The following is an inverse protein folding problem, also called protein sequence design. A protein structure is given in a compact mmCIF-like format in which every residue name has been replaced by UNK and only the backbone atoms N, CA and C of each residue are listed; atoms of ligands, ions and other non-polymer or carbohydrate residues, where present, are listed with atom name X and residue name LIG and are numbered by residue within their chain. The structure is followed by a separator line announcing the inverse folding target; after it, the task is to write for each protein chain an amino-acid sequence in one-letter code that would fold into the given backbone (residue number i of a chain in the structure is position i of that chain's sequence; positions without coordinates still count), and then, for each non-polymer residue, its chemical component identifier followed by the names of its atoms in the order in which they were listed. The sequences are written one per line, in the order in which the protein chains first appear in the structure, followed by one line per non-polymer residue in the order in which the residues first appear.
data_IF_455027377117
#
_entry.id   IF_455027377117
#
_cell.length_a   1.000
_cell.length_b   1.000
_cell.length_c   1.000
_cell.angle_alpha   90.00
_cell.angle_beta   90.00
_cell.angle_gamma   90.00
#
_symmetry.space_group_name_H-M   'P 1'
#
loop_
_entity.id
_entity.type
_entity.pdbx_description
1 polymer ?
#
# COMPACT_ATOMS: atom_id res chain seq x y z
N UNK A 1 36.16 -0.70 12.02
CA UNK A 1 35.12 -0.70 11.84
C UNK A 1 34.21 -1.44 12.29
N UNK A 2 33.03 -1.19 12.62
CA UNK A 2 31.51 -2.09 13.01
C UNK A 2 31.32 -2.67 12.34
N UNK A 3 30.96 -3.72 12.31
CA UNK A 3 30.23 -4.50 11.42
C UNK A 3 28.63 -4.22 10.75
N UNK A 4 29.02 -2.96 10.09
CA UNK A 4 27.40 -2.99 10.18
C UNK A 4 26.14 -4.38 10.05
N UNK A 5 25.00 -4.95 10.66
CA UNK A 5 24.36 -5.82 10.33
C UNK A 5 22.83 -5.81 9.86
N UNK A 6 22.31 -5.72 8.71
CA UNK A 6 21.33 -5.06 7.90
C UNK A 6 20.06 -6.08 8.88
N UNK A 7 19.89 -7.03 9.59
CA UNK A 7 19.20 -7.90 10.28
C UNK A 7 19.31 -6.98 12.04
N UNK A 8 20.44 -7.04 12.24
CA UNK A 8 19.84 -6.39 14.06
C UNK A 8 19.46 -4.66 13.72
N UNK A 9 19.75 -3.67 12.79
CA UNK A 9 19.40 -2.65 11.54
C UNK A 9 18.14 -2.70 12.06
N UNK A 10 17.42 -3.82 11.01
CA UNK A 10 16.20 -3.66 11.37
C UNK A 10 15.26 -4.60 12.12
N UNK A 11 16.00 -4.63 13.00
CA UNK A 11 15.29 -5.70 14.56
C UNK A 11 14.48 -6.78 13.90
N UNK A 12 15.19 -7.82 12.78
CA UNK A 12 14.68 -9.05 12.71
C UNK A 12 15.72 -10.11 12.83
N UNK A 13 15.59 -11.28 13.07
CA UNK A 13 16.24 -12.34 12.83
C UNK A 13 15.66 -13.52 12.22
N UNK A 14 17.12 -13.88 11.16
CA UNK A 14 16.55 -14.95 10.29
C UNK A 14 16.74 -16.88 10.86
N UNK A 15 15.45 -17.45 10.40
CA UNK A 15 15.53 -18.62 11.22
C UNK A 15 16.04 -20.01 9.92
N UNK A 16 16.25 -21.10 10.66
CA UNK A 16 16.88 -21.85 9.98
C UNK A 16 16.17 -22.51 8.98
N UNK A 17 14.49 -22.16 9.39
CA UNK A 17 13.39 -23.05 8.24
C UNK A 17 13.41 -21.62 6.62
N UNK A 18 14.22 -21.32 6.90
CA UNK A 18 14.40 -19.54 5.97
C UNK A 18 12.97 -18.35 6.66
N UNK A 19 12.25 -18.91 7.75
CA UNK A 19 11.20 -18.05 8.26
C UNK A 19 12.04 -16.71 8.42
N UNK A 20 11.29 -16.04 9.35
CA UNK A 20 12.03 -14.63 9.86
C UNK A 20 11.49 -14.10 11.21
N UNK A 21 12.04 -14.22 12.40
CA UNK A 21 11.59 -13.39 13.55
C UNK A 21 11.72 -12.11 13.54
N UNK A 22 10.03 -11.65 13.97
CA UNK A 22 10.27 -9.73 14.12
C UNK A 22 10.36 -9.57 15.11
N UNK A 23 11.26 -8.96 15.55
CA UNK A 23 11.98 -8.90 17.30
C UNK A 23 11.30 -7.63 17.87
N UNK A 24 10.25 -6.43 16.89
CA UNK A 24 9.68 -5.08 17.20
C UNK A 24 8.26 -5.43 17.47
N UNK A 25 8.20 -5.48 18.56
CA UNK A 25 6.42 -5.81 19.04
C UNK A 25 5.76 -4.59 18.68
N UNK A 26 4.51 -4.47 17.39
CA UNK A 26 3.55 -3.22 16.98
C UNK A 26 2.89 -3.64 17.70
N UNK A 27 2.00 -2.63 18.35
CA UNK A 27 0.70 -2.88 19.28
C UNK A 27 -0.47 -2.77 17.84
N UNK A 28 -1.15 -3.73 18.35
CA UNK A 28 -2.90 -3.83 17.19
C UNK A 28 -3.97 -2.67 17.69
N UNK A 29 -4.35 -2.02 16.73
CA UNK A 29 -5.05 -0.86 17.14
C UNK A 29 -6.54 -1.91 16.98
N UNK A 30 -7.34 -1.84 17.62
CA UNK A 30 -8.78 -2.34 17.48
C UNK A 30 -9.59 -1.79 16.62
N UNK A 31 -10.55 -2.63 15.96
CA UNK A 31 -11.62 -2.17 14.79
C UNK A 31 -12.91 -0.94 15.73
N UNK A 32 -13.16 -0.03 15.35
CA UNK A 32 -14.71 0.79 15.86
C UNK A 32 -15.73 0.46 15.04
N UNK A 33 -16.49 -0.02 15.42
CA UNK A 33 -17.96 0.41 14.54
C UNK A 33 -18.95 1.35 14.96
N UNK A 34 -19.09 1.67 16.39
CA UNK A 34 -19.74 3.16 17.05
C UNK A 34 -19.20 3.92 16.21
N UNK A 35 -20.37 4.68 15.66
CA UNK A 35 -20.32 5.91 15.11
C UNK A 35 -20.42 7.25 16.25
N UNK A 36 -20.90 7.13 17.05
CA UNK A 36 -21.47 7.76 18.32
C UNK A 36 -20.36 7.73 19.50
N UNK A 37 -19.23 7.55 18.87
CA UNK A 37 -17.91 7.26 19.75
C UNK A 37 -16.90 8.72 19.59
N UNK A 38 -17.21 9.27 18.77
CA UNK A 38 -16.77 10.71 18.12
C UNK A 38 -15.60 10.52 17.01
N UNK A 39 -15.45 9.31 16.67
CA UNK A 39 -14.17 8.83 15.80
C UNK A 39 -14.40 9.93 14.29
N UNK A 40 -13.93 10.03 13.89
CA UNK A 40 -13.88 10.35 12.02
C UNK A 40 -13.86 9.48 11.53
N UNK A 41 -13.89 8.35 11.34
CA UNK A 41 -13.89 7.20 10.71
C UNK A 41 -13.79 5.66 11.36
N UNK A 42 -15.07 5.15 11.04
CA UNK A 42 -15.26 3.75 11.96
C UNK A 42 -14.27 2.73 10.72
N UNK A 43 -14.15 1.29 11.35
CA UNK A 43 -13.39 0.23 10.77
C UNK A 43 -13.47 -1.01 11.28
N UNK A 44 -13.65 -1.89 10.50
CA UNK A 44 -13.57 -3.33 10.83
C UNK A 44 -12.92 -4.38 9.94
N UNK A 45 -13.10 -5.35 10.24
CA UNK A 45 -11.99 -6.90 9.15
C UNK A 45 -12.63 -7.62 8.69
N UNK A 46 -12.01 -8.08 7.80
CA UNK A 46 -13.08 -8.90 7.03
C UNK A 46 -12.26 -10.36 5.70
N UNK A 47 -12.72 -11.43 6.31
CA UNK A 47 -11.76 -12.33 6.05
C UNK A 47 -11.05 -11.91 4.54
N UNK A 48 -9.77 -11.93 3.89
CA UNK A 48 -10.42 -12.12 1.96
C UNK A 48 -10.10 -13.70 2.05
N UNK A 49 -9.13 -14.31 2.49
CA UNK A 49 -8.58 -15.57 1.95
C UNK A 49 -8.08 -16.62 3.46
N UNK A 50 -8.83 -17.03 3.99
CA UNK A 50 -8.68 -17.97 5.28
C UNK A 50 -7.74 -19.18 5.17
N UNK A 51 -7.58 -19.61 4.12
CA UNK A 51 -6.40 -20.98 3.28
C UNK A 51 -4.79 -19.74 3.37
N UNK A 52 -4.98 -18.40 2.90
CA UNK A 52 -3.71 -17.74 2.95
C UNK A 52 -3.79 -16.63 3.74
N UNK A 53 -4.67 -16.65 4.87
CA UNK A 53 -4.23 -15.99 6.34
C UNK A 53 -4.58 -14.49 5.52
N UNK A 54 -5.08 -14.40 4.77
CA UNK A 54 -5.32 -12.94 4.39
C UNK A 54 -6.73 -12.10 4.58
N UNK A 55 -6.60 -11.05 5.34
CA UNK A 55 -8.07 -9.92 5.23
C UNK A 55 -7.65 -8.66 5.13
N UNK A 56 -9.24 -7.90 4.60
CA UNK A 56 -8.54 -6.57 4.85
C UNK A 56 -9.38 -5.74 5.82
N UNK A 57 -8.74 -4.75 6.22
CA UNK A 57 -9.30 -3.86 7.50
C UNK A 57 -10.44 -2.69 6.04
N UNK A 58 -11.82 -2.49 6.56
CA UNK A 58 -12.13 -1.77 6.12
C UNK A 58 -12.23 -0.43 6.72
N UNK A 59 -12.40 0.81 6.16
CA UNK A 59 -12.56 2.35 6.66
C UNK A 59 -13.60 2.90 6.14
N UNK A 60 -14.86 3.61 6.83
CA UNK A 60 -15.25 4.26 6.43
C UNK A 60 -15.67 5.59 7.08
N UNK A 61 -15.90 6.93 6.56
CA UNK A 61 -16.18 8.34 7.31
C UNK A 61 -17.08 7.96 7.93
N UNK A 62 -17.32 8.61 9.18
CA UNK A 62 -18.37 8.68 10.03
C UNK A 62 -19.41 9.91 9.49
N UNK A 63 -18.87 11.10 9.08
CA UNK A 63 -19.56 11.90 8.07
C UNK A 63 -19.64 11.64 6.49
N UNK A 64 -20.35 11.11 5.97
CA UNK A 64 -20.70 11.26 4.21
C UNK A 64 -21.33 11.81 3.97
N UNK A 65 -20.09 12.54 2.85
CA UNK A 65 -20.86 13.55 2.19
C UNK A 65 -22.52 13.62 1.39
N UNK A 66 -22.85 13.90 1.35
CA UNK A 66 -24.49 14.48 0.96
C UNK A 66 -24.67 15.18 -0.17
N UNK A 67 -25.79 14.88 -1.00
CA UNK A 67 -26.08 15.54 -2.23
C UNK A 67 -27.60 15.41 -2.43
N UNK A 68 -28.24 16.75 -1.78
CA UNK A 68 -29.60 17.00 -2.64
C UNK A 68 -30.74 15.88 -1.65
N UNK A 69 -30.26 15.26 -0.32
CA UNK A 69 -31.31 14.34 0.49
C UNK A 69 -30.77 13.07 0.07
N UNK A 70 -29.82 12.80 -0.77
CA UNK A 70 -29.24 11.39 -0.54
C UNK A 70 -27.91 11.43 -0.38
N UNK A 71 -27.04 10.18 0.53
CA UNK A 71 -26.04 9.88 0.80
C UNK A 71 -25.43 9.88 -0.30
N UNK A 72 -23.73 10.41 -0.69
CA UNK A 72 -23.36 10.36 -1.70
C UNK A 72 -22.92 9.25 -1.69
N UNK A 73 -22.00 8.54 -2.95
CA UNK A 73 -21.33 7.45 -3.20
C UNK A 73 -19.74 7.93 -2.96
N UNK A 74 -19.12 7.16 -2.37
CA UNK A 74 -17.98 7.65 -2.43
C UNK A 74 -16.77 6.70 -3.11
N UNK A 75 -15.38 7.14 -3.57
CA UNK A 75 -14.23 6.57 -3.74
C UNK A 75 -14.22 5.36 -3.03
N UNK A 76 -13.71 4.57 -3.78
CA UNK A 76 -12.81 3.35 -3.14
C UNK A 76 -11.71 3.21 -3.52
N UNK A 77 -10.70 2.92 -2.15
CA UNK A 77 -9.11 3.39 -2.03
C UNK A 77 -8.61 1.77 -1.70
N UNK A 78 -8.62 1.19 -2.93
CA UNK A 78 -7.78 -0.14 -2.04
C UNK A 78 -5.96 0.07 -2.14
N UNK A 79 -5.70 -0.45 -0.31
CA UNK A 79 -4.57 0.71 0.07
C UNK A 79 -3.70 -0.45 0.26
N UNK A 80 -1.95 -0.98 0.17
CA UNK A 80 -1.45 -1.17 -0.12
C UNK A 80 0.04 -0.82 0.97
N UNK A 81 -0.48 -0.90 2.08
CA UNK A 81 1.13 -0.92 3.29
C UNK A 81 2.68 -0.66 2.81
N UNK A 82 2.98 0.40 3.30
CA UNK A 82 4.79 -0.09 3.69
C UNK A 82 4.91 -0.84 4.07
N UNK A 83 6.12 -1.22 4.54
CA UNK A 83 7.14 -2.35 5.33
C UNK A 83 8.14 -2.96 4.77
N UNK A 84 8.60 -2.54 4.04
CA UNK A 84 9.90 -3.49 3.62
C UNK A 84 9.65 -4.74 3.22
N UNK A 85 8.52 -5.19 2.88
CA UNK A 85 7.91 -6.58 2.34
C UNK A 85 8.15 -7.51 3.36
N UNK A 86 8.41 -7.02 4.54
CA UNK A 86 8.72 -7.87 5.60
C UNK A 86 7.70 -7.28 7.23
N UNK A 87 7.27 -6.46 6.96
CA UNK A 87 6.83 -5.66 8.10
C UNK A 87 5.45 -4.93 8.11
N UNK A 88 4.89 -5.01 9.03
CA UNK A 88 3.38 -4.41 9.06
C UNK A 88 2.31 -5.17 9.14
N UNK A 89 1.38 -5.02 9.56
CA UNK A 89 -0.49 -5.41 9.11
C UNK A 89 -1.34 -4.16 9.21
N UNK A 90 -2.06 -4.50 8.61
CA UNK A 90 -3.24 -3.71 8.15
C UNK A 90 -3.59 -2.85 9.49
N UNK A 91 -3.78 -3.74 10.92
CA UNK A 91 -4.04 -3.33 11.60
C UNK A 91 -3.43 -2.60 12.61
N UNK A 92 -1.61 -2.20 12.46
CA UNK A 92 -0.51 -1.68 12.89
C UNK A 92 -1.10 0.09 13.06
N UNK A 93 -0.61 0.59 14.28
CA UNK A 93 -1.32 1.83 14.02
C UNK A 93 -0.96 2.79 12.78
N UNK A 94 -0.26 2.80 12.54
CA UNK A 94 0.69 3.90 11.11
C UNK A 94 -0.10 3.56 10.11
N UNK A 95 -0.65 2.11 9.60
CA UNK A 95 -1.25 1.49 8.71
C UNK A 95 -3.03 2.15 8.58
N UNK A 96 -3.63 1.87 10.46
CA UNK A 96 -4.77 2.36 10.67
C UNK A 96 -4.77 3.40 10.52
N UNK A 97 -4.12 4.19 10.68
CA UNK A 97 -4.43 5.82 10.80
C UNK A 97 -3.82 6.27 8.89
N UNK A 98 -3.39 5.91 8.52
CA UNK A 98 -3.47 6.24 7.49
C UNK A 98 -5.20 5.77 6.53
N UNK A 99 -5.47 4.50 6.82
CA UNK A 99 -6.50 3.99 6.80
C UNK A 99 -7.89 4.83 7.01
N UNK A 100 -7.65 5.70 8.01
CA UNK A 100 -8.51 6.70 8.51
C UNK A 100 -8.46 7.74 8.18
N UNK A 101 -7.11 8.28 7.92
CA UNK A 101 -6.75 9.74 6.90
C UNK A 101 -7.37 9.72 5.81
N UNK A 102 -7.23 8.36 5.06
CA UNK A 102 -7.89 8.13 3.66
C UNK A 102 -9.87 8.18 3.66
N UNK A 103 -10.09 7.86 4.89
CA UNK A 103 -11.66 7.82 5.03
C UNK A 103 -12.09 9.28 5.38
N UNK A 104 -11.50 9.61 6.33
CA UNK A 104 -11.99 11.32 7.31
C UNK A 104 -11.32 12.40 6.28
N UNK A 105 -9.92 12.26 5.50
CA UNK A 105 -9.48 13.74 5.02
C UNK A 105 -9.93 13.72 2.98
N UNK A 106 -9.83 12.21 3.09
CA UNK A 106 -10.41 12.15 1.37
C UNK A 106 -11.90 11.79 0.75
N UNK A 107 -12.53 11.55 1.82
CA UNK A 107 -13.69 10.86 1.89
C UNK A 107 -13.72 9.76 1.36
N UNK A 108 -13.21 8.90 1.10
CA UNK A 108 -13.50 7.52 0.60
C UNK A 108 -13.63 6.30 1.52
N UNK A 109 -13.80 5.22 0.89
CA UNK A 109 -14.02 3.87 1.48
C UNK A 109 -12.53 3.45 1.32
N UNK A 110 -11.46 3.19 2.73
CA UNK A 110 -10.45 2.54 2.19
C UNK A 110 -10.73 0.99 2.61
N UNK A 111 -10.12 0.23 1.94
CA UNK A 111 -9.76 -1.40 1.79
C UNK A 111 -8.41 -1.27 1.66
N UNK A 112 -7.84 -1.70 3.32
CA UNK A 112 -6.63 -1.71 3.97
C UNK A 112 -6.31 -3.07 3.85
N UNK A 113 -5.36 -4.15 2.69
CA UNK A 113 -5.13 -4.93 2.38
C UNK A 113 -3.83 -5.89 3.53
N UNK A 114 -4.13 -6.84 4.16
CA UNK A 114 -3.16 -7.38 4.79
C UNK A 114 -2.53 -8.84 4.45
N UNK A 115 -1.58 -8.49 3.45
CA UNK A 115 -1.08 -9.66 2.31
C UNK A 115 -0.42 -10.15 3.21
N UNK A 116 0.65 -11.10 2.31
CA UNK A 116 1.19 -12.54 3.30
C UNK A 116 2.94 -11.36 3.19
N UNK A 117 3.22 -11.44 4.52
CA UNK A 117 4.89 -10.86 4.08
C UNK A 117 6.14 -12.27 4.25
N UNK A 118 7.14 -11.61 3.27
CA UNK A 118 8.35 -12.12 2.81
C UNK A 118 8.83 -12.00 4.43
N UNK A 119 10.17 -13.02 4.57
CA UNK A 119 10.37 -14.13 3.57
C UNK A 119 9.31 -15.34 3.41
N UNK A 120 8.43 -15.61 4.03
CA UNK A 120 7.57 -16.78 4.55
C UNK A 120 6.90 -16.85 3.08
N UNK A 121 6.21 -15.73 2.63
CA UNK A 121 5.49 -15.76 0.92
C UNK A 121 6.61 -14.66 0.43
N UNK A 122 7.13 -14.88 -0.60
CA UNK A 122 8.11 -14.29 -1.49
C UNK A 122 6.76 -14.07 -2.70
N UNK A 123 7.94 -12.91 -3.01
CA UNK A 123 7.04 -12.14 -4.99
C UNK A 123 6.85 -13.49 -5.42
N UNK A 124 6.19 -13.96 -6.40
CA UNK A 124 4.72 -13.21 -6.58
C UNK A 124 3.47 -12.96 -5.55
N UNK A 125 3.74 -13.70 -4.20
CA UNK A 125 2.53 -13.84 -3.61
C UNK A 125 1.93 -12.38 -2.97
N UNK A 126 2.13 -11.24 -2.83
CA UNK A 126 1.96 -10.39 -2.55
C UNK A 126 0.80 -9.70 -3.80
N UNK A 127 1.52 -9.92 -4.91
CA UNK A 127 0.49 -9.70 -6.20
C UNK A 127 -0.51 -9.84 -6.41
N UNK A 128 -0.89 -11.44 -6.34
CA UNK A 128 -1.22 -12.46 -6.16
C UNK A 128 -2.88 -11.97 -4.94
N UNK A 129 -2.09 -12.04 -3.90
CA UNK A 129 -2.84 -11.30 -2.94
C UNK A 129 -3.63 -9.97 -3.06
N UNK A 130 -2.88 -9.03 -3.75
CA UNK A 130 -3.35 -7.73 -4.29
C UNK A 130 -4.16 -7.83 -5.33
N UNK A 131 -4.41 -9.03 -5.91
CA UNK A 131 -5.66 -9.45 -7.25
C UNK A 131 -6.49 -9.79 -6.31
N UNK A 132 -6.57 -10.84 -5.67
CA UNK A 132 -7.87 -11.19 -4.52
C UNK A 132 -8.21 -10.09 -4.04
N UNK A 133 -7.36 -9.00 -3.38
CA UNK A 133 -8.32 -8.01 -3.22
C UNK A 133 -8.99 -7.19 -3.83
N UNK A 134 -8.66 -7.04 -5.01
CA UNK A 134 -9.33 -6.57 -6.29
C UNK A 134 -10.66 -7.13 -6.69
N UNK A 135 -10.70 -8.45 -6.89
CA UNK A 135 -11.34 -9.33 -7.20
C UNK A 135 -12.74 -9.12 -6.29
N UNK A 136 -12.08 -9.18 -5.11
CA UNK A 136 -13.21 -9.31 -3.48
C UNK A 136 -13.96 -8.24 -3.87
N UNK A 137 -12.88 -6.50 -3.77
CA UNK A 137 -13.98 -5.78 -4.08
C UNK A 137 -14.99 -5.83 -5.37
N UNK A 138 -15.11 -6.16 -6.52
CA UNK A 138 -15.39 -6.59 -7.31
C UNK A 138 -16.87 -7.55 -7.41
N UNK A 139 -16.65 -8.58 -6.08
CA UNK A 139 -17.67 -9.51 -5.87
C UNK A 139 -18.79 -8.55 -4.52
N UNK A 140 -18.10 -7.83 -4.28
CA UNK A 140 -18.80 -7.09 -3.79
C UNK A 140 -20.21 -5.89 -3.90
N UNK A 141 -19.64 -5.77 -5.43
CA UNK A 141 -20.71 -4.60 -6.41
C UNK A 141 -21.48 -5.40 -7.18
N UNK A 142 -21.08 -7.52 -7.47
CA UNK A 142 -22.02 -7.65 -7.35
C UNK A 142 -23.00 -8.80 -6.66
N UNK A 143 -22.40 -9.01 -5.42
CA UNK A 143 -23.49 -9.77 -4.64
C UNK A 143 -24.64 -8.88 -3.91
N UNK A 144 -25.76 -8.93 -4.15
CA UNK A 144 -26.55 -8.74 -3.42
C UNK A 144 -26.44 -9.09 -1.91
N UNK A 145 -25.85 -9.54 -0.45
CA UNK A 145 -25.34 -9.97 0.06
C UNK A 145 -24.24 -8.96 0.30
N UNK A 146 -23.39 -8.74 -0.54
CA UNK A 146 -22.33 -8.10 -0.43
C UNK A 146 -21.87 -7.14 0.65
N UNK A 147 -20.74 -6.78 1.17
CA UNK A 147 -19.72 -5.89 2.44
C UNK A 147 -21.29 -5.33 2.47
N UNK A 148 -21.93 -4.46 3.29
CA UNK A 148 -22.99 -2.94 3.26
C UNK A 148 -22.30 -2.06 3.00
N UNK A 149 -21.34 -1.66 3.43
CA UNK A 149 -20.20 -0.42 3.35
C UNK A 149 -20.20 0.25 2.30
N UNK A 150 -19.29 -1.23 1.81
CA UNK A 150 -19.04 -0.90 -0.30
C UNK A 150 -20.41 -0.61 -1.23
N UNK A 151 -21.53 -1.91 -0.40
CA UNK A 151 -22.81 -1.61 -1.86
C UNK A 151 -23.03 -0.16 -1.33
N UNK A 152 -23.28 0.27 -0.19
CA UNK A 152 -24.10 1.37 0.30
C UNK A 152 -23.61 2.47 -0.03
N UNK A 153 -22.76 2.67 0.08
CA UNK A 153 -21.59 3.87 -0.01
C UNK A 153 -20.42 3.97 -1.10
N UNK A 154 -20.41 3.18 -1.27
CA UNK A 154 -18.81 2.78 -2.42
C UNK A 154 -19.11 3.02 -3.75
N UNK A 155 -18.73 3.93 -4.36
CA UNK A 155 -18.50 4.11 -6.39
C UNK A 155 -17.29 3.39 -6.72
N UNK A 156 -18.16 1.97 -7.09
CA UNK A 156 -16.96 1.12 -7.96
C UNK A 156 -16.47 1.70 -9.35
N UNK A 157 -17.10 2.44 -9.77
CA UNK A 157 -16.65 3.32 -10.54
C UNK A 157 -15.47 4.37 -10.71
N UNK A 158 -15.74 4.18 -8.87
CA UNK A 158 -14.47 5.75 -8.99
C UNK A 158 -13.09 4.84 -7.86
N UNK A 159 -12.71 3.10 -8.52
CA UNK A 159 -11.97 2.51 -7.46
C UNK A 159 -10.41 3.41 -8.24
N UNK A 160 -9.64 3.33 -6.69
CA UNK A 160 -8.31 3.88 -6.95
C UNK A 160 -7.18 2.52 -6.38
N UNK A 161 -6.25 2.53 -6.93
CA UNK A 161 -5.09 2.04 -6.06
C UNK A 161 -4.17 2.71 -5.53
N UNK A 162 -3.89 2.54 -3.70
CA UNK A 162 -3.04 3.32 -3.41
C UNK A 162 -1.98 2.48 -2.86
N UNK A 163 -1.11 2.65 -2.91
CA UNK A 163 0.64 2.04 -2.15
C UNK A 163 1.54 3.00 -1.84
N UNK A 164 2.68 2.61 -0.69
CA UNK A 164 3.42 3.34 -0.21
C UNK A 164 4.75 2.81 -0.07
N UNK A 165 6.16 2.73 -0.67
CA UNK A 165 7.07 2.23 -0.63
C UNK A 165 6.85 0.62 -1.31
N UNK A 166 7.15 -0.73 -0.21
CA UNK A 166 7.00 -1.91 -1.29
C UNK A 166 5.37 -2.02 -1.56
N UNK A 167 4.05 -1.32 -0.96
CA UNK A 167 3.08 -1.13 -1.16
C UNK A 167 2.47 -0.29 -2.63
N UNK A 168 3.81 0.59 -2.74
CA UNK A 168 3.52 0.92 -4.24
C UNK A 168 4.21 0.14 -5.34
N UNK A 169 5.18 -0.46 -5.15
CA UNK A 169 5.60 -1.63 -5.74
C UNK A 169 4.16 -2.47 -6.40
N UNK A 170 3.80 -3.44 -5.28
CA UNK A 170 2.40 -3.39 -5.25
C UNK A 170 1.77 -2.83 -6.44
N UNK A 171 1.01 -2.24 -6.27
CA UNK A 171 0.01 -1.40 -6.32
C UNK A 171 0.75 -1.04 -8.18
N UNK A 172 2.01 -0.94 -8.35
CA UNK A 172 1.96 -0.64 -9.79
C UNK A 172 2.10 -2.13 -10.43
N UNK A 173 2.89 -3.03 -9.81
CA UNK A 173 2.64 -4.52 -10.58
C UNK A 173 1.13 -4.92 -10.58
N UNK A 174 0.03 -4.84 -10.08
CA UNK A 174 -1.26 -4.39 -9.75
C UNK A 174 -2.15 -4.08 -10.71
N UNK A 175 -1.55 -2.50 -11.06
CA UNK A 175 -1.96 -2.12 -12.09
C UNK A 175 -1.67 -2.39 -13.68
N UNK A 176 -0.66 -3.37 -13.86
CA UNK A 176 -0.11 -3.39 -15.09
C UNK A 176 -1.30 -5.47 -14.96
N UNK A 177 -1.42 -5.74 -14.01
CA UNK A 177 -2.41 -7.06 -14.12
C UNK A 177 -3.11 -7.05 -14.47
N UNK A 178 -3.93 -5.50 -14.20
CA UNK A 178 -5.58 -5.55 -14.51
C UNK A 178 -5.71 -4.92 -15.34
N UNK A 179 -4.87 -4.88 -16.51
CA UNK A 179 -5.27 -3.91 -17.72
C UNK A 179 -6.25 -5.34 -18.60
N UNK A 180 -5.78 -6.19 -18.40
CA UNK A 180 -6.54 -7.38 -19.43
C UNK A 180 -7.54 -8.09 -18.18
N UNK A 181 -8.07 -7.68 -17.20
CA UNK A 181 -8.74 -8.42 -16.76
C UNK A 181 -10.13 -7.69 -16.58
N UNK A 182 -11.12 -8.56 -17.22
CA UNK A 182 -12.99 -7.99 -16.77
C UNK A 182 -13.04 -7.73 -15.16
N UNK A 183 -12.68 -6.26 -15.27
CA UNK A 183 -13.35 -6.06 -13.63
C UNK A 183 -15.25 -5.04 -13.73
N UNK A 184 -15.90 -5.55 -14.44
CA UNK A 184 -17.21 -4.69 -14.53
C UNK A 184 -17.86 -5.30 -13.75
N UNK A 185 -18.80 -4.28 -12.41
CA UNK A 185 -18.71 -3.57 -12.65
C UNK A 185 -17.75 -2.34 -12.30
N UNK A 186 -16.70 -2.56 -11.31
CA UNK A 186 -15.50 -2.10 -11.07
C UNK A 186 -14.16 -1.22 -11.98
N UNK A 187 -14.31 -0.31 -11.91
CA UNK A 187 -13.23 0.47 -12.86
C UNK A 187 -12.76 1.18 -11.97
N UNK A 188 -11.23 1.17 -12.68
CA UNK A 188 -10.07 1.85 -11.73
C UNK A 188 -9.73 3.29 -12.30
N UNK A 189 -9.78 3.99 -11.69
CA UNK A 189 -9.60 5.45 -12.08
C UNK A 189 -8.48 5.77 -12.01
N UNK A 190 -7.25 5.61 -11.23
CA UNK A 190 -6.16 5.48 -11.51
C UNK A 190 -4.96 5.01 -10.12
N UNK A 191 -3.75 5.17 -10.44
CA UNK A 191 -2.88 4.55 -9.74
C UNK A 191 -1.96 6.06 -8.43
N UNK A 192 -2.16 5.51 -7.46
CA UNK A 192 -1.30 6.28 -6.35
C UNK A 192 -0.23 5.77 -6.01
N UNK A 193 0.78 6.11 -6.35
CA UNK A 193 2.59 5.67 -5.81
C UNK A 193 3.19 6.32 -5.05
N UNK A 194 3.42 6.14 -3.86
CA UNK A 194 3.45 6.85 -2.78
C UNK A 194 5.70 6.40 -2.07
N UNK A 195 6.21 6.89 -2.78
CA UNK A 195 7.75 6.70 -2.72
C UNK A 195 8.06 4.84 -3.01
N UNK A 196 7.76 4.62 -4.28
CA UNK A 196 7.50 3.16 -4.94
C UNK A 196 8.98 2.80 -4.44
N UNK A 197 9.12 1.64 -4.17
CA UNK A 197 10.26 0.95 -3.79
C UNK A 197 10.87 0.04 -5.39
N UNK A 198 11.51 0.73 -6.13
CA UNK A 198 12.22 -0.01 -7.26
C UNK A 198 13.83 0.08 -6.89
N UNK A 199 14.59 -1.08 -7.27
CA UNK A 199 16.05 -1.10 -7.10
C UNK A 199 16.43 -1.61 -8.54
N UNK A 200 17.68 -1.62 -8.85
CA UNK A 200 18.63 -2.64 -9.94
C UNK A 200 19.87 -3.12 -9.25
N UNK A 201 20.43 -3.97 -10.16
CA UNK A 201 22.38 -4.47 -9.69
C UNK A 201 22.70 -3.07 -9.63
N UNK A 202 22.74 -2.05 -10.90
CA UNK A 202 23.27 -1.05 -10.59
C UNK A 202 22.86 0.05 -10.13
N UNK A 203 23.04 0.64 -9.42
CA UNK A 203 22.98 1.48 -8.80
C UNK A 203 22.76 2.70 -9.23
N UNK A 204 21.56 3.77 -8.84
CA UNK A 204 21.56 4.90 -9.37
C UNK A 204 21.85 5.94 -8.16
N UNK A 205 22.05 7.37 -9.00
CA UNK A 205 22.75 8.25 -8.38
C UNK A 205 22.43 8.40 -6.91
N UNK A 206 21.09 8.56 -6.84
CA UNK A 206 20.27 8.89 -5.61
C UNK A 206 20.43 7.74 -4.13
N UNK A 207 20.42 6.11 -4.61
CA UNK A 207 21.33 5.31 -3.99
C UNK A 207 22.47 5.06 -3.53
N UNK A 208 23.57 6.10 -4.33
CA UNK A 208 24.75 6.34 -4.25
C UNK A 208 24.65 7.34 -3.16
N UNK A 209 24.25 8.35 -3.53
CA UNK A 209 23.86 9.70 -2.32
C UNK A 209 23.89 9.23 -1.22
N UNK A 210 22.91 8.89 -0.76
CA UNK A 210 22.12 8.44 0.15
C UNK A 210 22.61 6.79 0.45
N UNK A 211 23.63 6.32 0.35
CA UNK A 211 24.29 5.02 0.83
C UNK A 211 24.61 4.32 2.04
N UNK A 212 24.48 5.88 2.44
CA UNK A 212 24.42 5.60 4.34
C UNK A 212 23.27 6.12 4.81
N UNK A 213 22.11 6.28 4.20
CA UNK A 213 21.25 6.81 4.77
C UNK A 213 21.12 5.96 6.00
N UNK A 214 20.11 6.75 7.35
CA UNK A 214 20.05 6.27 8.94
C UNK A 214 19.26 5.25 9.16
N UNK A 215 17.79 5.31 7.92
CA UNK A 215 16.46 4.46 7.68
C UNK A 215 17.05 3.51 6.81
N UNK A 216 16.89 3.65 5.88
CA UNK A 216 17.47 2.51 4.67
C UNK A 216 18.90 2.65 3.80
N UNK A 217 19.86 2.22 4.10
CA UNK A 217 21.06 1.88 3.94
C UNK A 217 21.19 1.07 2.93
N UNK A 218 22.41 1.07 2.10
CA UNK A 218 21.95 0.12 0.83
C UNK A 218 22.52 -1.15 1.34
N UNK A 219 23.07 -1.84 2.41
CA UNK A 219 22.71 -3.52 2.98
C UNK A 219 21.54 -3.52 3.69
N UNK A 220 20.50 -2.60 3.95
CA UNK A 220 19.19 -3.33 4.38
C UNK A 220 18.51 -2.81 2.99
N UNK A 221 18.72 -1.54 2.20
CA UNK A 221 17.73 -2.40 1.05
C UNK A 221 17.74 -3.55 -0.08
N UNK A 222 19.11 -3.87 -0.15
CA UNK A 222 19.93 -5.19 -0.53
C UNK A 222 19.19 -6.02 0.44
N UNK A 223 18.98 -6.38 1.45
CA UNK A 223 18.30 -7.51 2.65
C UNK A 223 16.57 -7.54 2.40
N UNK A 224 15.92 -6.44 2.44
CA UNK A 224 14.53 -6.24 1.71
C UNK A 224 14.48 -6.83 0.30
N UNK A 225 15.16 -6.73 -0.52
CA UNK A 225 15.03 -7.06 -1.81
C UNK A 225 15.31 -8.77 -2.21
N UNK A 226 16.42 -8.97 -0.89
CA UNK A 226 16.67 -10.31 -0.89
C UNK A 226 15.72 -11.21 -0.07
N UNK A 227 15.02 -11.01 0.89
CA UNK A 227 13.87 -11.62 1.92
C UNK A 227 12.39 -11.79 0.65
N UNK A 228 12.62 -10.44 -0.12
CA UNK A 228 11.22 -10.50 -1.10
C UNK A 228 11.34 -11.30 -2.30
N UNK A 229 12.32 -11.02 -3.13
CA UNK A 229 12.26 -11.86 -4.41
C UNK A 229 12.16 -13.08 -4.23
N UNK A 230 11.98 -13.74 -5.92
CA UNK A 230 12.06 -15.51 -5.67
C UNK A 230 13.29 -15.83 -5.25
N UNK A 231 13.58 -16.56 -4.84
CA UNK A 231 14.74 -17.53 -4.49
C UNK A 231 15.32 -17.43 -5.52
N UNK A 232 16.71 -17.48 -5.49
CA UNK A 232 17.91 -17.26 -6.39
C UNK A 232 18.10 -16.13 -7.70
N UNK A 233 16.37 -15.52 -7.54
CA UNK A 233 16.28 -14.07 -8.31
C UNK A 233 17.66 -12.73 -7.86
N UNK A 234 17.85 -11.97 -8.49
CA UNK A 234 18.75 -11.08 -8.26
C UNK A 234 17.81 -9.68 -8.34
N UNK A 235 18.72 -8.13 -8.36
CA UNK A 235 17.70 -7.27 -8.29
C UNK A 235 17.46 -6.85 -10.32
N UNK A 236 17.76 -7.54 -10.61
CA UNK A 236 17.62 -6.84 -11.97
C UNK A 236 16.08 -7.95 -12.52
N UNK A 237 15.94 -8.42 -11.47
CA UNK A 237 14.13 -9.20 -11.71
C UNK A 237 13.42 -8.22 -11.69
N UNK A 238 12.31 -8.39 -12.88
CA UNK A 238 11.21 -7.07 -13.42
C UNK A 238 10.16 -6.79 -11.62
N UNK A 239 10.54 -7.40 -11.16
CA UNK A 239 9.75 -7.05 -9.84
C UNK A 239 10.71 -5.60 -8.92
N UNK A 240 11.55 -5.86 -8.75
CA UNK A 240 12.38 -5.28 -8.45
C UNK A 240 13.10 -3.63 -9.40
N UNK A 241 13.53 -4.46 -10.83
CA UNK A 241 13.38 -3.27 -11.65
C UNK A 241 12.82 -3.29 -12.97
N UNK A 242 11.85 -2.04 -12.93
CA UNK A 242 11.09 -2.16 -13.48
C UNK A 242 11.32 -1.23 -15.29
N UNK A 243 12.64 -0.90 -15.18
CA UNK A 243 13.02 -0.73 -16.35
C UNK A 243 14.04 -1.90 -17.29
N UNK A 244 13.97 -3.00 -16.86
CA UNK A 244 14.51 -4.54 -17.31
C UNK A 244 13.46 -4.52 -18.70
N UNK A 245 14.28 -5.13 -19.27
CA UNK A 245 13.29 -5.57 -21.08
C UNK A 245 12.34 -6.82 -20.81
N UNK A 246 11.16 -6.44 -20.74
CA UNK A 246 9.65 -7.80 -20.78
C UNK A 246 8.58 -6.91 -21.42
N UNK A 247 7.45 -7.81 -21.53
CA UNK A 247 6.23 -7.37 -21.63
C UNK A 247 5.54 -6.54 -21.15
N UNK A 248 5.99 -6.35 -19.49
CA UNK A 248 5.57 -4.84 -18.78
C UNK A 248 5.57 -3.59 -19.50
N UNK A 249 7.11 -3.60 -20.07
CA UNK A 249 7.17 -2.16 -21.03
C UNK A 249 6.20 -2.11 -22.02
N UNK A 250 5.78 -3.08 -22.61
CA UNK A 250 4.33 -2.80 -23.58
C UNK A 250 3.32 -2.79 -23.00
N UNK A 251 3.30 -2.48 -21.55
CA UNK A 251 1.60 -2.30 -21.04
C UNK A 251 1.66 -0.77 -20.43
N UNK A 252 2.68 0.13 -20.28
CA UNK A 252 3.21 1.12 -20.03
C UNK A 252 1.96 2.11 -20.58
N UNK A 253 2.13 1.93 -21.69
CA UNK A 253 1.44 3.40 -22.60
C UNK A 253 -0.64 3.05 -22.29
N UNK A 254 -0.93 2.17 -21.65
CA UNK A 254 -1.67 1.28 -21.52
C UNK A 254 -2.74 1.54 -19.59
N UNK A 255 -1.60 2.04 -18.73
CA UNK A 255 -0.93 1.64 -17.61
C UNK A 255 -2.25 3.28 -17.10
N UNK A 256 -3.38 2.74 -16.22
CA UNK A 256 -3.74 4.26 -15.25
C UNK A 256 -3.54 5.41 -15.29
N UNK A 257 -4.11 6.33 -14.96
CA UNK A 257 -3.56 7.89 -14.44
C UNK A 257 -2.99 7.20 -13.18
N UNK A 258 -1.46 8.06 -13.52
CA UNK A 258 -0.75 7.88 -12.37
C UNK A 258 -0.60 9.26 -11.42
N UNK A 259 -0.67 9.05 -10.16
CA UNK A 259 0.02 10.09 -9.28
C UNK A 259 1.05 9.24 -8.49
N UNK A 260 2.22 10.32 -8.84
CA UNK A 260 3.95 9.53 -8.05
C UNK A 260 4.14 10.77 -7.57
N UNK A 261 4.66 10.04 -5.79
CA UNK A 261 4.75 10.91 -5.06
C UNK A 261 5.85 10.76 -4.22
N UNK A 262 6.88 11.46 -4.68
CA UNK A 262 8.46 11.01 -3.72
C UNK A 262 8.97 12.47 -3.23
N UNK A 263 9.84 12.18 -2.28
CA UNK A 263 10.23 13.35 -1.01
C UNK A 263 11.67 12.78 -0.69
N UNK A 264 12.46 13.69 -0.36
CA UNK A 264 13.75 12.72 0.52
C UNK A 264 13.51 13.33 2.03
N UNK A 265 13.75 12.05 2.48
CA UNK A 265 13.63 12.16 3.99
C UNK A 265 14.92 12.91 4.83
N UNK A 266 14.74 13.49 5.86
CA UNK A 266 15.81 14.45 6.44
C UNK A 266 16.41 13.75 7.96
N UNK A 267 17.13 13.77 8.10
CA UNK A 267 17.66 14.70 9.44
C UNK A 267 18.74 15.35 10.06
N UNK A 268 17.99 16.07 11.08
CA UNK A 268 18.68 16.97 10.97
C UNK A 268 18.58 17.06 13.27
N UNK A 269 18.74 18.41 13.17
CA UNK A 269 19.02 18.34 15.02
C UNK A 269 17.51 18.35 15.85
N UNK A 270 16.77 18.18 15.02
CA UNK A 270 15.25 17.45 15.87
C UNK A 270 14.99 16.37 15.55
N UNK A 271 15.68 15.94 14.54
CA UNK A 271 15.47 13.86 14.73
C UNK A 271 15.09 13.94 13.23
N UNK A 272 14.25 12.88 12.83
CA UNK A 272 14.45 11.91 11.60
C UNK A 272 12.87 12.58 10.97
N UNK A 273 13.21 13.71 10.05
CA UNK A 273 11.36 14.25 9.47
C UNK A 273 11.64 14.27 8.20
N UNK A 274 10.38 15.18 7.40
CA UNK A 274 10.42 15.15 6.24
C UNK A 274 9.79 13.76 5.72
N UNK A 275 9.53 12.82 5.78
CA UNK A 275 8.86 11.60 5.48
C UNK A 275 6.89 11.70 6.58
N UNK A 276 6.12 11.02 5.43
CA UNK A 276 4.56 11.19 5.34
C UNK A 276 3.99 10.16 7.03
N UNK A 277 5.42 9.83 7.05
CA UNK A 277 5.50 8.81 8.28
C UNK A 277 5.35 9.04 9.23
N UNK A 278 6.03 10.44 9.93
CA UNK A 278 6.05 10.79 10.68
C UNK A 278 6.27 12.33 10.90
N UNK A 279 6.00 12.95 10.02
CA UNK A 279 6.13 14.20 10.09
C UNK A 279 4.71 14.72 9.23
N UNK A 280 3.63 15.39 10.18
CA UNK A 280 2.45 15.79 10.00
C UNK A 280 2.12 16.57 9.08
N UNK A 281 3.13 17.57 8.61
CA UNK A 281 2.66 18.37 7.80
C UNK A 281 2.77 18.35 6.57
N UNK A 282 3.87 16.76 6.45
CA UNK A 282 3.56 16.48 4.95
C UNK A 282 2.82 15.01 4.52
N UNK A 283 2.21 14.46 5.77
CA UNK A 283 1.16 13.91 5.89
C UNK A 283 0.10 14.45 5.23
N UNK A 284 -0.15 15.67 5.75
CA UNK A 284 -1.79 16.54 4.78
C UNK A 284 -1.16 16.94 3.91
N UNK A 285 0.36 17.42 3.03
CA UNK A 285 0.29 17.47 1.73
C UNK A 285 -0.07 16.44 1.30
N UNK A 286 0.39 15.32 1.31
CA UNK A 286 0.33 13.44 0.45
C UNK A 286 -1.34 13.63 0.62
N UNK A 287 -1.83 14.12 1.79
CA UNK A 287 -3.13 13.67 1.79
C UNK A 287 -3.88 14.58 1.13
N UNK A 288 -3.55 15.99 0.91
CA UNK A 288 -4.19 16.89 -0.42
C UNK A 288 -4.15 16.44 -1.65
N UNK A 289 -2.79 16.03 -1.88
CA UNK A 289 -2.26 15.47 -3.44
C UNK A 289 -3.44 14.24 -3.44
N UNK A 290 -3.59 13.56 -2.79
CA UNK A 290 -4.34 12.21 -2.95
C UNK A 290 -5.36 12.72 -2.93
N UNK A 291 -5.88 13.55 -2.29
CA UNK A 291 -7.78 14.12 -2.43
C UNK A 291 -8.06 14.68 -3.66
N UNK A 292 -6.65 15.87 -4.10
CA UNK A 292 -6.95 16.01 -5.40
C UNK A 292 -7.10 15.65 -6.50
N UNK A 293 -6.24 14.24 -6.65
CA UNK A 293 -5.99 13.26 -7.74
C UNK A 293 -7.40 12.82 -7.78
N UNK A 294 -7.67 11.55 -6.70
CA UNK A 294 -9.07 11.53 -6.64
C UNK A 294 -10.65 12.02 -6.76
N UNK A 295 -10.46 13.25 -6.86
CA UNK A 295 -11.51 13.75 -6.88
C UNK A 295 -11.99 15.13 -8.17
N UNK A 296 -10.25 15.18 -8.79
CA UNK A 296 -10.67 15.94 -9.87
C UNK A 296 -11.27 14.77 -11.02
N UNK A 297 -11.88 15.52 -12.21
CA UNK A 297 -12.51 15.12 -13.22
C UNK A 297 -11.27 14.14 -14.02
N UNK A 298 -11.48 13.19 -14.58
CA UNK A 298 -10.26 12.37 -15.42
C UNK A 298 -10.07 13.52 -16.33
N UNK A 299 -8.58 14.14 -17.16
CA UNK A 299 -8.23 14.60 -18.08
C UNK A 299 -9.16 14.20 -19.00
N UNK A 300 -9.76 14.91 -19.71
CA UNK A 300 -10.29 14.97 -21.60
C UNK A 300 -9.11 14.60 -22.42
#
# INVERSE_FOLDING_TARGET
MSKFDPYEHLNISPNPDGTLTRLTNVPVVPTTLDEDSGVVAVSKDLPLNPEKKTWVRLFRPTKLPSNDNEVARIPIILYFHGGGWFRFQASDPVVHERGTHFASQTPAICVSVNFRLAPEARLPAQYEDAVEALLWIKKQALDPNGEKWLRDYGDFSRTYLYGCSNGANITFNLGLRSLDMDLEPLKIGGLVINQPMFSGIQRTKSELRFAADQLLPLPVLDLMWELALPKGADRNHRYCNPMVDGHHLKLLPRLYRCLVIGYGARFDDVGFHGIDLVDPRRSAVVMNMVKEFIWSAPAK
#
